data_IF_541222867097
#
_entry.id   IF_541222867097
#
_cell.length_a   1.000
_cell.length_b   1.000
_cell.length_c   1.000
_cell.angle_alpha   90.00
_cell.angle_beta   90.00
_cell.angle_gamma   90.00
#
_symmetry.space_group_name_H-M   'P 1'
#
loop_
_entity.id
_entity.type
_entity.pdbx_description
1 polymer ?
#
# COMPACT_ATOMS: atom_id res chain seq x y z
N UNK A 1 14.42 -11.75 2.33
CA UNK A 1 12.75 -11.42 2.66
C UNK A 1 11.82 -11.18 0.97
N UNK A 2 10.61 -12.20 1.34
CA UNK A 2 10.02 -11.96 -0.07
C UNK A 2 9.45 -10.51 0.26
N UNK A 3 8.41 -9.89 -1.11
CA UNK A 3 7.90 -9.04 -1.51
C UNK A 3 6.72 -8.92 -2.15
N UNK A 4 5.65 -8.61 -1.72
CA UNK A 4 3.86 -8.97 -2.12
C UNK A 4 3.17 -7.50 -2.43
N UNK A 5 1.87 -8.17 -3.25
CA UNK A 5 0.71 -7.91 -3.47
C UNK A 5 0.08 -8.60 -2.96
N UNK A 6 -1.00 -8.34 -2.77
CA UNK A 6 -2.30 -9.01 -2.08
C UNK A 6 -3.76 -8.15 -2.66
N UNK A 7 -4.92 -9.21 -2.81
CA UNK A 7 -6.43 -8.65 -3.06
C UNK A 7 -7.37 -9.02 -1.93
N UNK A 8 -7.70 -8.34 -1.25
CA UNK A 8 -8.66 -8.36 -0.20
C UNK A 8 -10.17 -7.72 -0.50
N UNK A 9 -11.10 -8.94 -0.69
CA UNK A 9 -12.62 -8.30 -0.73
C UNK A 9 -13.73 -9.27 0.12
N UNK A 10 -13.70 -7.93 1.30
CA UNK A 10 -14.41 -8.46 2.62
C UNK A 10 -14.34 -9.24 3.67
N UNK A 11 -13.61 -9.09 4.23
CA UNK A 11 -14.03 -9.28 5.84
C UNK A 11 -15.15 -7.99 6.50
N UNK A 12 -16.21 -8.16 7.26
CA UNK A 12 -17.18 -7.61 7.62
C UNK A 12 -16.30 -7.70 9.45
N UNK A 13 -16.16 -6.14 9.85
CA UNK A 13 -16.38 -5.68 11.19
C UNK A 13 -17.31 -4.41 11.52
N UNK A 14 -17.81 -5.15 11.97
CA UNK A 14 -19.06 -4.13 12.85
C UNK A 14 -18.40 -3.01 13.39
N UNK A 15 -18.77 -2.17 13.30
CA UNK A 15 -19.00 -0.66 14.59
C UNK A 15 -18.33 -0.52 15.54
N UNK A 16 -17.46 0.57 15.57
CA UNK A 16 -17.31 1.23 16.86
C UNK A 16 -17.96 2.72 16.99
N UNK A 17 -19.15 2.93 17.61
CA UNK A 17 -19.72 3.76 18.04
C UNK A 17 -18.77 4.49 18.98
N UNK A 18 -18.27 6.04 18.47
CA UNK A 18 -17.87 6.70 19.28
C UNK A 18 -18.46 7.88 20.08
N UNK A 19 -19.40 7.92 20.65
CA UNK A 19 -20.62 9.00 21.08
C UNK A 19 -19.59 10.07 22.54
N UNK A 20 -19.48 10.88 21.81
CA UNK A 20 -18.79 12.48 22.52
C UNK A 20 -19.78 13.31 22.55
N UNK A 21 -20.81 13.13 23.56
CA UNK A 21 -21.79 14.12 24.49
C UNK A 21 -21.22 15.42 25.00
N UNK A 22 -21.91 16.29 24.34
CA UNK A 22 -21.25 17.99 24.45
C UNK A 22 -20.90 18.34 26.00
N UNK A 23 -19.78 18.94 26.03
CA UNK A 23 -19.31 19.79 27.07
C UNK A 23 -19.65 21.19 26.75
N UNK A 24 -20.63 21.93 28.08
CA UNK A 24 -21.11 22.70 28.10
C UNK A 24 -20.12 24.08 27.30
N UNK A 25 -20.73 24.99 27.25
CA UNK A 25 -19.75 26.35 26.80
C UNK A 25 -19.78 27.55 27.95
N UNK A 26 -19.01 27.50 28.50
CA UNK A 26 -18.12 28.39 29.37
C UNK A 26 -18.04 29.90 28.61
N UNK A 27 -18.82 30.64 28.46
CA UNK A 27 -18.44 31.83 28.41
C UNK A 27 -17.34 32.73 28.47
N UNK A 28 -16.07 32.44 28.15
CA UNK A 28 -14.74 34.04 28.36
C UNK A 28 -15.14 34.99 27.52
N UNK A 29 -15.19 35.95 28.29
CA UNK A 29 -15.22 37.18 27.26
C UNK A 29 -13.88 37.74 26.62
N UNK A 30 -13.72 38.58 25.63
CA UNK A 30 -12.59 38.47 24.51
C UNK A 30 -11.50 39.36 25.58
N UNK A 31 -10.24 38.55 25.88
CA UNK A 31 -9.01 39.71 25.78
C UNK A 31 -8.20 39.58 24.76
N UNK A 32 -7.96 40.59 24.58
CA UNK A 32 -7.17 40.66 23.21
C UNK A 32 -5.29 40.23 23.80
N UNK A 33 -5.43 39.39 23.28
CA UNK A 33 -3.64 38.82 22.85
C UNK A 33 -3.71 38.91 21.57
N UNK A 34 -3.01 39.74 21.03
CA UNK A 34 -1.79 39.42 19.44
C UNK A 34 -0.38 38.07 20.48
N UNK A 35 -1.27 37.38 19.67
CA UNK A 35 0.52 36.31 19.35
C UNK A 35 -0.31 35.78 18.08
N UNK A 36 0.20 36.43 17.20
CA UNK A 36 0.83 36.00 15.73
C UNK A 36 1.11 34.71 15.58
N UNK A 37 0.79 33.42 16.00
CA UNK A 37 0.86 32.15 15.67
C UNK A 37 1.14 32.37 14.12
N UNK A 38 2.39 32.03 13.51
CA UNK A 38 2.92 32.34 12.43
C UNK A 38 1.92 30.49 12.13
N UNK A 39 1.41 30.62 11.11
CA UNK A 39 0.74 29.37 10.54
C UNK A 39 1.93 28.88 9.83
N UNK A 40 3.06 28.34 10.17
CA UNK A 40 3.83 27.54 9.46
C UNK A 40 2.57 26.13 8.80
N UNK A 41 1.98 26.51 8.19
CA UNK A 41 0.89 25.18 7.44
C UNK A 41 2.31 24.55 6.84
N UNK A 42 2.89 23.49 7.23
CA UNK A 42 3.98 21.99 6.89
C UNK A 42 3.85 22.26 5.29
N UNK A 43 4.87 22.65 4.46
CA UNK A 43 5.00 22.22 3.17
C UNK A 43 4.39 20.37 3.28
N UNK A 44 3.47 20.03 2.64
CA UNK A 44 3.03 19.05 2.10
C UNK A 44 4.50 18.76 0.98
N UNK A 45 5.56 18.52 1.55
CA UNK A 45 6.22 17.49 0.67
C UNK A 45 5.88 17.19 -0.62
N UNK A 46 5.20 18.09 -2.00
CA UNK A 46 4.77 16.72 -2.87
C UNK A 46 5.84 15.80 -3.21
N UNK A 47 4.95 14.58 -3.12
CA UNK A 47 5.69 13.35 -2.98
C UNK A 47 6.32 13.10 -4.48
N UNK A 48 7.67 12.87 -4.43
CA UNK A 48 9.12 13.24 -5.34
C UNK A 48 8.01 12.04 -6.06
N UNK A 49 7.60 12.00 -7.41
CA UNK A 49 7.68 11.43 -8.62
C UNK A 49 8.32 10.01 -8.56
N UNK A 50 7.95 9.07 -9.12
CA UNK A 50 8.86 8.55 -9.82
C UNK A 50 10.54 7.89 -9.68
N UNK A 51 11.34 7.57 -9.16
CA UNK A 51 12.53 7.37 -8.78
C UNK A 51 13.01 7.23 -11.02
N UNK A 52 13.96 7.61 -10.98
CA UNK A 52 14.64 7.07 -12.48
C UNK A 52 15.56 5.89 -11.82
N UNK A 53 14.60 4.85 -13.12
CA UNK A 53 14.39 3.15 -12.50
C UNK A 53 15.47 2.72 -13.81
N UNK A 54 15.62 3.64 -15.02
CA UNK A 54 16.71 3.08 -15.89
C UNK A 54 17.58 2.08 -15.23
N UNK A 55 17.97 0.45 -15.55
CA UNK A 55 18.84 -0.40 -14.96
C UNK A 55 18.48 -1.48 -14.08
N UNK A 56 17.21 -0.96 -13.23
CA UNK A 56 16.54 -1.27 -11.70
C UNK A 56 15.98 -3.34 -12.62
N UNK A 57 16.11 -4.23 -11.64
CA UNK A 57 15.50 -5.37 -12.14
C UNK A 57 14.01 -4.93 -11.73
N UNK A 58 13.37 -6.23 -12.45
CA UNK A 58 11.59 -6.18 -12.85
C UNK A 58 11.37 -7.02 -11.27
N UNK A 59 10.70 -7.08 -10.36
CA UNK A 59 10.48 -8.03 -8.99
C UNK A 59 9.96 -9.21 -9.42
N UNK A 60 8.97 -9.03 -10.47
CA UNK A 60 8.70 -10.58 -11.28
C UNK A 60 9.32 -10.57 -12.36
N UNK A 61 9.96 -12.05 -12.51
CA UNK A 61 10.28 -12.10 -13.88
C UNK A 61 9.13 -12.48 -15.22
N UNK A 62 9.36 -12.53 -16.13
CA UNK A 62 8.29 -13.06 -16.91
C UNK A 62 7.47 -14.29 -16.73
N UNK A 63 6.37 -14.50 -16.96
CA UNK A 63 5.14 -15.90 -16.71
C UNK A 63 5.53 -16.12 -15.29
N UNK A 64 5.51 -15.26 -14.38
CA UNK A 64 6.17 -15.37 -12.79
C UNK A 64 6.64 -16.43 -12.00
N UNK A 65 8.09 -16.48 -13.35
CA UNK A 65 8.50 -17.49 -13.11
C UNK A 65 9.37 -17.96 -11.64
N UNK A 66 9.91 -16.24 -11.12
CA UNK A 66 10.60 -16.01 -10.06
C UNK A 66 9.40 -16.08 -8.80
N UNK A 67 8.02 -16.30 -8.80
CA UNK A 67 7.16 -16.28 -7.98
C UNK A 67 6.58 -17.62 -6.96
N UNK A 68 5.69 -17.70 -6.38
CA UNK A 68 5.43 -18.01 -5.52
C UNK A 68 3.95 -17.92 -5.36
N UNK A 69 3.02 -18.83 -6.24
CA UNK A 69 1.43 -18.58 -6.00
C UNK A 69 0.36 -19.55 -6.39
N UNK A 70 -0.63 -19.18 -5.98
CA UNK A 70 -1.87 -20.31 -6.09
C UNK A 70 -1.70 -20.64 -7.59
N UNK A 71 -2.41 -21.22 -8.50
CA UNK A 71 -2.07 -21.72 -10.03
C UNK A 71 -3.50 -21.13 -10.45
N UNK A 72 -2.90 -19.83 -11.51
CA UNK A 72 -4.39 -19.17 -12.10
C UNK A 72 -4.80 -17.84 -10.96
N UNK A 73 -3.92 -17.93 -9.98
CA UNK A 73 -4.19 -16.54 -9.22
C UNK A 73 -4.02 -15.53 -9.16
N UNK A 74 -2.65 -15.23 -10.12
CA UNK A 74 -2.61 -14.14 -10.56
C UNK A 74 -2.00 -14.23 -12.21
N UNK A 75 -2.43 -12.82 -12.85
CA UNK A 75 -1.96 -13.01 -14.49
C UNK A 75 -0.89 -11.93 -14.21
N UNK A 76 0.02 -11.72 -15.71
CA UNK A 76 1.10 -10.76 -15.54
C UNK A 76 0.70 -10.36 -17.59
N UNK A 77 0.32 -9.56 -17.93
CA UNK A 77 0.09 -9.06 -19.17
C UNK A 77 0.89 -7.63 -19.48
N UNK A 78 1.53 -8.09 -20.18
CA UNK A 78 2.30 -6.81 -20.98
C UNK A 78 3.05 -5.45 -19.41
N UNK A 79 3.43 -5.88 -18.94
CA UNK A 79 3.85 -5.55 -17.35
C UNK A 79 3.06 -5.10 -16.82
N UNK A 80 1.81 -5.42 -16.95
CA UNK A 80 0.12 -5.19 -15.20
C UNK A 80 0.21 -6.74 -14.97
N UNK A 81 0.36 -6.67 -14.24
CA UNK A 81 -0.30 -7.86 -12.94
C UNK A 81 -1.73 -7.43 -12.27
N UNK A 82 -2.26 -8.80 -12.71
CA UNK A 82 -3.93 -8.64 -12.32
C UNK A 82 -4.08 -9.74 -11.22
N UNK A 83 -4.61 -9.65 -9.95
CA UNK A 83 -4.62 -10.18 -8.91
C UNK A 83 -6.55 -11.12 -9.52
N UNK A 84 -6.35 -12.39 -9.83
CA UNK A 84 -7.34 -13.23 -10.19
C UNK A 84 -8.31 -13.72 -9.06
N UNK A 85 -7.40 -14.33 -8.12
CA UNK A 85 -8.27 -14.46 -6.70
C UNK A 85 -7.90 -13.52 -5.44
N UNK A 86 -7.74 -14.36 -4.20
CA UNK A 86 -7.64 -13.47 -3.05
C UNK A 86 -6.28 -13.61 -1.99
N UNK A 87 -5.34 -15.11 -3.08
CA UNK A 87 -3.96 -15.06 -2.44
C UNK A 87 -2.78 -14.53 -3.03
N UNK A 88 -1.74 -14.36 -1.83
CA UNK A 88 -1.00 -13.41 -2.24
C UNK A 88 0.09 -14.34 -2.85
N UNK A 89 1.14 -12.75 -3.78
CA UNK A 89 2.11 -13.20 -5.13
C UNK A 89 3.26 -13.56 -4.63
N UNK A 90 3.47 -14.61 -3.58
CA UNK A 90 5.27 -14.87 -3.41
C UNK A 90 6.42 -14.17 -4.17
N UNK A 91 7.41 -13.74 -3.56
CA UNK A 91 8.59 -14.06 -4.66
C UNK A 91 9.84 -15.12 -4.18
N UNK A 92 10.30 -15.64 -4.67
CA UNK A 92 10.72 -17.06 -4.00
C UNK A 92 11.99 -16.31 -3.63
N UNK A 93 13.03 -15.09 -4.03
CA UNK A 93 14.12 -14.49 -3.25
C UNK A 93 13.53 -13.80 -2.50
N UNK A 94 14.53 -13.36 -1.45
CA UNK A 94 14.73 -12.88 -0.42
C UNK A 94 15.37 -11.45 -0.64
N UNK A 95 15.03 -10.65 -0.47
CA UNK A 95 15.77 -9.04 -0.26
C UNK A 95 15.57 -8.30 0.95
N UNK A 96 16.93 -7.40 1.58
CA UNK A 96 17.16 -7.06 3.04
C UNK A 96 16.88 -5.49 2.59
N UNK A 97 17.76 -5.05 1.92
CA UNK A 97 17.78 -3.67 1.88
C UNK A 97 17.51 -3.00 0.60
N UNK A 98 16.31 -2.62 0.11
CA UNK A 98 16.20 -2.25 -1.34
C UNK A 98 15.27 -0.62 -1.62
N UNK A 99 14.95 -0.32 -3.21
CA UNK A 99 13.91 0.27 -3.22
C UNK A 99 13.00 -0.40 -4.18
N UNK A 100 12.04 -0.22 -3.42
CA UNK A 100 10.63 -0.70 -4.59
C UNK A 100 10.04 0.18 -5.19
N UNK A 101 9.64 0.67 -6.30
CA UNK A 101 8.94 1.44 -7.23
C UNK A 101 7.86 0.62 -7.64
N UNK A 102 6.67 1.07 -7.63
CA UNK A 102 5.24 0.30 -7.95
C UNK A 102 4.32 1.36 -8.65
N UNK A 103 3.54 1.20 -9.40
CA UNK A 103 2.29 1.86 -9.68
C UNK A 103 1.10 0.53 -9.22
N UNK A 104 0.10 1.34 -8.79
CA UNK A 104 -1.05 0.27 -8.68
C UNK A 104 -2.62 1.27 -8.93
N UNK A 105 -3.38 0.55 -9.66
CA UNK A 105 -4.77 1.06 -9.39
C UNK A 105 -6.03 -0.12 -8.74
N UNK A 106 -6.93 0.33 -8.10
CA UNK A 106 -7.86 -0.66 -7.28
C UNK A 106 -9.25 0.16 -7.38
N UNK A 107 -10.05 -1.05 -7.81
CA UNK A 107 -11.34 -0.80 -7.65
C UNK A 107 -11.97 -0.61 -6.54
N UNK A 108 -13.13 -0.12 -6.58
CA UNK A 108 -14.13 0.49 -5.07
C UNK A 108 -14.37 -0.91 -4.34
N UNK A 109 -14.24 -0.23 -2.98
CA UNK A 109 -14.35 -1.49 -1.95
C UNK A 109 -13.01 -2.41 -1.75
N UNK A 110 -11.77 -2.50 -2.60
CA UNK A 110 -11.10 -2.77 -2.79
C UNK A 110 -9.64 -2.59 -1.67
N UNK A 111 -9.69 -3.93 -0.87
CA UNK A 111 -8.60 -3.58 0.13
C UNK A 111 -7.26 -4.90 -0.13
N UNK A 112 -6.41 -4.39 0.28
CA UNK A 112 -4.91 -4.60 -0.59
C UNK A 112 -3.49 -4.44 0.17
N UNK A 113 -2.83 -4.78 -0.46
CA UNK A 113 -1.64 -4.07 0.37
C UNK A 113 -0.16 -4.85 0.13
N UNK A 114 1.11 -3.74 -0.02
CA UNK A 114 2.20 -4.61 -0.30
C UNK A 114 2.82 -4.68 1.08
N UNK A 115 2.92 -6.37 1.13
CA UNK A 115 3.78 -6.96 1.82
C UNK A 115 5.73 -6.88 2.47
N UNK A 116 5.90 -6.84 3.27
CA UNK A 116 7.55 -6.42 3.33
C UNK A 116 7.93 -7.14 4.59
N UNK A 117 9.20 -8.05 4.38
CA UNK A 117 9.99 -8.44 5.77
C UNK A 117 9.00 -9.57 5.89
N UNK A 118 8.26 -10.25 5.51
CA UNK A 118 7.99 -11.45 5.93
C UNK A 118 9.21 -12.75 6.08
N UNK A 119 8.86 -13.54 6.91
CA UNK A 119 9.65 -14.51 7.01
C UNK A 119 9.53 -16.01 6.23
N UNK A 120 7.94 -16.11 6.72
CA UNK A 120 7.46 -17.04 6.31
C UNK A 120 6.19 -16.49 5.63
N UNK A 121 5.43 -16.88 3.86
CA UNK A 121 4.90 -16.63 3.54
C UNK A 121 3.44 -17.20 4.02
N UNK A 122 3.24 -18.03 5.07
CA UNK A 122 1.85 -18.65 5.12
C UNK A 122 1.42 -17.91 6.55
N UNK A 123 1.89 -16.66 6.91
CA UNK A 123 1.65 -16.10 8.10
C UNK A 123 1.70 -14.79 7.51
N UNK A 124 0.75 -14.26 6.70
CA UNK A 124 0.47 -12.93 6.06
C UNK A 124 0.14 -12.05 7.32
N UNK A 125 -0.65 -12.16 8.41
CA UNK A 125 -0.69 -11.25 9.59
C UNK A 125 0.66 -10.70 10.46
N UNK A 126 1.32 -12.00 10.23
CA UNK A 126 2.48 -11.12 11.31
C UNK A 126 3.77 -10.14 9.99
N UNK A 127 3.35 -10.15 9.55
CA UNK A 127 4.49 -9.03 8.38
C UNK A 127 3.66 -7.59 8.39
N UNK A 128 5.06 -6.79 7.91
CA UNK A 128 5.16 -5.33 7.83
C UNK A 128 3.93 -5.28 6.21
N UNK A 129 2.76 -4.26 6.82
CA UNK A 129 1.66 -4.06 4.90
C UNK A 129 1.64 -2.78 5.01
N UNK A 130 2.72 -2.13 3.73
CA UNK A 130 1.81 -0.89 3.14
C UNK A 130 0.66 -1.18 2.44
N UNK A 131 -0.59 -0.51 2.90
CA UNK A 131 -1.80 -0.35 2.56
C UNK A 131 -2.39 0.32 1.57
N UNK A 132 -3.03 -0.49 0.74
CA UNK A 132 -3.18 -0.19 -0.79
C UNK A 132 -5.45 -0.14 -0.79
N UNK A 133 -6.01 0.87 -0.28
CA UNK A 133 -7.06 0.97 -0.06
C UNK A 133 -7.41 1.66 -1.36
N UNK A 134 -9.05 1.17 -1.78
CA UNK A 134 -9.83 2.06 -2.37
C UNK A 134 -10.38 3.71 -1.21
N UNK A 135 -10.14 4.86 -1.74
CA UNK A 135 -11.13 5.91 -0.93
C UNK A 135 -11.93 6.56 -2.10
N UNK A 136 -11.31 6.68 -3.85
CA UNK A 136 -12.12 7.25 -4.72
C UNK A 136 -11.68 6.72 -5.88
N UNK A 137 -12.17 5.48 -6.64
CA UNK A 137 -12.11 5.20 -8.01
C UNK A 137 -12.48 3.79 -8.26
N UNK A 138 -13.00 3.61 -9.51
CA UNK A 138 -13.80 2.12 -9.77
C UNK A 138 -12.73 1.69 -11.10
N UNK A 139 -12.07 0.94 -11.03
CA UNK A 139 -11.48 -0.21 -12.11
C UNK A 139 -10.98 -1.37 -11.86
N UNK A 140 -10.39 -2.58 -12.40
CA UNK A 140 -10.10 -3.59 -11.98
C UNK A 140 -8.58 -3.00 -11.57
N UNK A 141 -8.26 -4.14 -9.97
CA UNK A 141 -7.01 -4.06 -9.35
C UNK A 141 -5.87 -3.95 -10.31
N UNK A 142 -5.13 -3.53 -10.26
CA UNK A 142 -3.47 -3.89 -10.51
C UNK A 142 -2.45 -3.02 -10.33
N UNK A 143 -1.43 -3.70 -10.64
CA UNK A 143 -0.34 -3.21 -10.47
C UNK A 143 0.70 -3.29 -11.38
N UNK A 144 1.20 -1.97 -11.60
CA UNK A 144 2.51 -2.47 -12.95
C UNK A 144 3.45 -1.78 -12.81
N UNK A 145 4.80 -1.61 -13.63
CA UNK A 145 6.03 -0.99 -13.52
C UNK A 145 6.75 -1.31 -12.58
N UNK A 146 7.14 -2.59 -11.68
CA UNK A 146 7.21 -2.85 -10.32
C UNK A 146 8.86 -3.32 -10.52
N UNK A 147 9.57 -1.93 -10.70
CA UNK A 147 11.19 -2.54 -10.27
C UNK A 147 11.34 -2.28 -9.11
N UNK A 148 12.68 -3.16 -8.68
CA UNK A 148 13.50 -3.43 -7.95
C UNK A 148 14.71 -3.18 -7.86
N UNK A 149 15.46 -2.36 -6.73
CA UNK A 149 16.60 -2.59 -6.35
C UNK A 149 17.56 -2.29 -5.41
N UNK A 150 18.32 -3.46 -5.16
CA UNK A 150 18.88 -3.71 -3.97
C UNK A 150 19.50 -2.70 -3.78
N UNK A 151 20.02 -2.74 -2.49
CA UNK A 151 20.97 -1.90 -1.69
C UNK A 151 22.13 -3.03 -1.23
N UNK A 152 22.96 -2.22 -1.24
CA UNK A 152 24.30 -2.71 -0.58
C UNK A 152 24.97 -2.45 1.20
#
# INVERSE_FOLDING_TARGET
MNHFLTRSSNAFVDSFHFSATALRRIAIKPLLVLAAISLSWASASAAKGHPKTSGWDLLFADYLSNAELTEGGWEQKKGVLVAKDHFTIWTKKYYANFVLDLEFKVAKESNSGVFLRSGDTTKVLEVLEVQVHESQAQAPVWYRNIPIKELK
#
